data_IF_667809334335
#
_entry.id   IF_667809334335
#
_cell.length_a   1.000
_cell.length_b   1.000
_cell.length_c   1.000
_cell.angle_alpha   90.00
_cell.angle_beta   90.00
_cell.angle_gamma   90.00
#
_symmetry.space_group_name_H-M   'P 1'
#
loop_
_entity.id
_entity.type
_entity.pdbx_description
1 polymer ?
#
# COMPACT_ATOMS: atom_id res chain seq x y z
N UNK A 1 20.66 5.69 -27.04
CA UNK A 1 19.88 4.37 -26.68
C UNK A 1 19.06 4.87 -25.60
N UNK A 2 18.03 4.63 -24.88
CA UNK A 2 17.51 5.03 -23.70
C UNK A 2 17.08 3.20 -23.33
N UNK A 3 17.53 3.24 -22.37
CA UNK A 3 17.50 1.82 -21.82
C UNK A 3 16.33 1.81 -20.94
N UNK A 4 14.98 2.00 -20.97
CA UNK A 4 14.10 1.81 -20.36
C UNK A 4 13.80 0.22 -21.04
N UNK A 5 13.74 -0.47 -20.17
CA UNK A 5 13.45 -1.88 -20.04
C UNK A 5 14.51 -2.80 -19.53
N UNK A 6 13.56 -2.81 -18.39
CA UNK A 6 13.52 -4.47 -17.49
C UNK A 6 12.85 -3.69 -15.90
N UNK A 7 11.86 -3.82 -16.13
CA UNK A 7 10.70 -3.90 -15.09
C UNK A 7 11.14 -5.56 -15.35
N UNK A 8 10.58 -6.74 -14.22
CA UNK A 8 10.12 -7.64 -14.89
C UNK A 8 9.17 -7.89 -15.49
N UNK A 9 9.15 -8.62 -16.30
CA UNK A 9 7.39 -8.91 -16.78
C UNK A 9 6.60 -9.16 -15.98
N UNK A 10 5.66 -8.10 -15.47
CA UNK A 10 4.98 -7.81 -14.06
C UNK A 10 3.58 -7.76 -15.20
N UNK A 11 3.46 -9.57 -15.47
CA UNK A 11 1.96 -10.13 -15.65
C UNK A 11 1.19 -9.38 -14.85
N UNK A 12 0.60 -8.65 -14.82
CA UNK A 12 -0.30 -7.32 -13.95
C UNK A 12 -0.34 -8.30 -12.27
N UNK A 13 0.42 -7.17 -11.20
CA UNK A 13 0.08 -7.20 -9.97
C UNK A 13 -1.52 -7.78 -9.70
N UNK A 14 -1.82 -9.06 -9.20
CA UNK A 14 -2.95 -9.53 -9.12
C UNK A 14 -4.19 -8.30 -8.36
N UNK A 15 -2.79 -7.63 -7.26
CA UNK A 15 -3.62 -6.56 -6.43
C UNK A 15 -2.23 -6.00 -5.88
N UNK A 16 -2.48 -4.52 -5.23
CA UNK A 16 -1.36 -4.02 -4.36
C UNK A 16 -2.38 -3.31 -3.06
N UNK A 17 -1.81 -2.99 -2.31
CA UNK A 17 -1.45 -1.91 -1.00
C UNK A 17 -0.51 -1.32 -0.96
N UNK A 18 -1.19 0.17 -0.47
CA UNK A 18 -0.15 1.15 -0.02
C UNK A 18 -0.35 2.23 1.34
N UNK A 19 0.08 1.86 2.46
CA UNK A 19 0.01 2.47 3.36
C UNK A 19 0.97 3.58 3.79
N UNK A 20 0.78 4.50 4.09
CA UNK A 20 1.66 5.66 4.26
C UNK A 20 1.17 6.25 6.24
N UNK A 21 2.02 6.78 6.58
CA UNK A 21 2.33 7.40 7.95
C UNK A 21 2.95 8.23 8.05
N UNK A 22 2.54 9.59 8.81
CA UNK A 22 3.10 10.65 9.33
C UNK A 22 3.50 10.95 10.62
N UNK A 23 4.24 10.53 11.06
CA UNK A 23 4.86 10.54 12.99
C UNK A 23 5.87 11.21 12.86
N UNK A 24 5.81 11.93 14.24
CA UNK A 24 7.02 12.40 14.39
C UNK A 24 8.45 10.95 14.54
N UNK A 25 7.80 10.42 15.10
CA UNK A 25 9.11 9.26 15.65
C UNK A 25 8.46 7.63 14.59
N UNK A 26 8.30 7.67 13.17
CA UNK A 26 7.80 7.02 13.23
C UNK A 26 9.17 6.07 12.44
N UNK A 27 9.64 4.96 12.01
CA UNK A 27 10.25 3.76 11.75
C UNK A 27 9.43 2.86 10.61
N UNK A 28 10.47 2.15 9.68
CA UNK A 28 9.45 0.98 9.51
C UNK A 28 9.79 -0.25 10.16
N UNK A 29 10.33 -0.29 11.46
CA UNK A 29 10.35 -1.35 12.34
C UNK A 29 9.17 -1.92 12.52
N UNK A 30 7.95 -1.05 12.71
CA UNK A 30 6.85 -1.18 13.36
C UNK A 30 6.56 -1.75 11.60
N UNK A 31 6.78 -1.49 10.44
CA UNK A 31 6.03 -2.08 9.23
C UNK A 31 6.61 -4.11 9.24
N UNK A 32 8.16 -3.83 9.63
CA UNK A 32 8.63 -5.28 9.67
C UNK A 32 7.38 -6.01 11.03
N UNK A 33 7.45 -5.76 11.99
CA UNK A 33 6.72 -6.45 13.25
C UNK A 33 5.44 -6.55 12.42
N UNK A 34 4.55 -5.47 11.86
CA UNK A 34 3.22 -6.13 11.24
C UNK A 34 3.34 -7.17 10.55
N UNK A 35 4.27 -7.31 9.47
CA UNK A 35 4.27 -8.34 8.60
C UNK A 35 4.50 -9.72 9.59
N UNK A 36 5.52 -9.66 10.12
CA UNK A 36 5.83 -10.85 10.80
C UNK A 36 4.25 -11.29 11.73
N UNK A 37 3.90 -10.51 12.34
CA UNK A 37 2.13 -10.46 12.89
C UNK A 37 1.53 -11.13 12.38
N UNK A 38 1.70 -11.19 11.01
CA UNK A 38 0.70 -11.47 9.74
C UNK A 38 1.04 -12.54 9.19
N UNK A 39 2.05 -13.09 9.82
CA UNK A 39 2.16 -14.79 8.92
C UNK A 39 3.26 -14.35 8.25
N UNK A 40 4.24 -13.49 7.84
CA UNK A 40 4.99 -13.36 6.98
C UNK A 40 6.31 -13.13 7.30
N UNK A 41 7.36 -13.58 6.46
CA UNK A 41 9.04 -14.33 7.36
C UNK A 41 9.53 -13.13 5.97
N UNK A 42 11.20 -13.09 6.84
CA UNK A 42 11.87 -12.12 5.33
C UNK A 42 12.73 -13.72 5.29
N UNK A 43 12.36 -14.86 5.25
CA UNK A 43 12.84 -15.81 4.94
C UNK A 43 11.99 -16.93 4.23
N UNK A 44 13.14 -17.01 3.33
CA UNK A 44 12.12 -18.24 1.99
C UNK A 44 12.11 -19.71 2.28
N UNK A 45 11.29 -20.16 2.85
CA UNK A 45 10.80 -21.89 3.68
C UNK A 45 11.27 -22.68 2.82
N UNK A 46 11.37 -22.48 1.17
CA UNK A 46 11.99 -23.20 0.51
C UNK A 46 12.97 -23.39 0.37
N UNK A 47 13.90 -22.86 1.03
CA UNK A 47 15.83 -22.22 0.78
C UNK A 47 16.36 -22.96 2.12
N UNK A 48 17.38 -23.66 1.93
CA UNK A 48 17.45 -24.42 3.27
C UNK A 48 18.71 -23.85 3.60
N UNK A 49 19.11 -22.93 3.39
CA UNK A 49 20.23 -21.89 4.55
C UNK A 49 18.76 -20.83 4.33
N UNK A 50 19.02 -20.43 5.47
CA UNK A 50 17.79 -18.99 6.36
C UNK A 50 18.51 -17.71 5.52
N UNK A 51 18.77 -17.36 4.64
CA UNK A 51 18.74 -15.94 3.93
C UNK A 51 17.57 -15.42 3.50
N UNK A 52 17.37 -14.62 4.20
CA UNK A 52 16.42 -13.21 4.04
C UNK A 52 16.74 -12.88 2.35
N UNK A 53 15.76 -12.66 1.64
CA UNK A 53 15.88 -12.65 0.18
C UNK A 53 15.38 -11.22 0.32
N UNK A 54 16.02 -10.05 0.33
CA UNK A 54 16.01 -8.51 -0.10
C UNK A 54 16.63 -8.06 -0.94
N UNK A 55 15.66 -7.63 -1.85
CA UNK A 55 16.41 -7.05 -3.24
C UNK A 55 16.62 -5.66 -3.24
N UNK A 56 17.49 -4.78 -2.44
CA UNK A 56 18.04 -3.67 -2.71
C UNK A 56 17.89 -2.83 -4.21
N UNK A 57 17.62 -2.48 -4.94
CA UNK A 57 17.59 -1.65 -6.09
C UNK A 57 18.48 -0.03 -5.89
N UNK A 58 19.80 -0.58 -6.00
CA UNK A 58 20.89 0.31 -6.67
C UNK A 58 21.17 0.41 -7.92
N UNK A 59 20.83 -1.02 -8.62
CA UNK A 59 20.95 -1.09 -10.50
C UNK A 59 20.82 -2.36 -11.18
N UNK A 60 19.28 -2.49 -10.59
CA UNK A 60 18.48 -3.08 -11.62
C UNK A 60 19.07 -5.18 -11.82
N UNK A 61 19.90 -5.65 -10.55
CA UNK A 61 20.26 -6.54 -10.24
C UNK A 61 19.63 -6.92 -8.90
N UNK A 62 19.26 -8.41 -8.82
CA UNK A 62 18.57 -9.30 -7.74
C UNK A 62 19.93 -9.49 -6.88
N UNK A 63 20.02 -9.05 -5.50
CA UNK A 63 21.04 -9.34 -4.73
C UNK A 63 20.36 -10.03 -3.27
N UNK A 64 20.67 -10.67 -3.19
CA UNK A 64 20.47 -11.24 -1.42
C UNK A 64 21.06 -10.97 -0.89
N UNK A 65 20.13 -10.84 0.72
CA UNK A 65 20.82 -9.92 1.35
C UNK A 65 21.08 -11.02 2.69
N UNK A 66 21.77 -11.10 3.66
CA UNK A 66 21.34 -11.23 5.07
C UNK A 66 20.61 -10.15 5.74
N UNK A 67 20.29 -11.03 6.68
CA UNK A 67 19.26 -10.18 7.81
C UNK A 67 19.52 -9.52 8.22
N UNK A 68 20.46 -9.02 8.71
CA UNK A 68 21.18 -8.23 9.46
C UNK A 68 21.28 -6.82 8.72
N UNK A 69 22.26 -7.10 7.29
CA UNK A 69 22.54 -5.60 6.56
C UNK A 69 20.62 -5.52 6.20
N UNK A 70 19.84 -6.06 5.93
CA UNK A 70 18.31 -5.67 5.74
C UNK A 70 17.89 -5.32 7.10
N UNK A 71 18.21 -5.53 8.20
CA UNK A 71 17.53 -4.45 9.50
C UNK A 71 18.58 -2.98 9.88
N UNK A 72 19.79 -3.21 9.13
CA UNK A 72 20.74 -1.59 9.18
C UNK A 72 19.72 -0.72 8.17
N UNK A 73 19.78 -1.34 6.87
CA UNK A 73 18.98 -0.54 5.78
C UNK A 73 17.60 0.10 6.46
N UNK A 74 16.79 -0.71 7.09
CA UNK A 74 15.45 -0.26 7.57
C UNK A 74 15.68 0.46 8.78
N UNK A 75 16.51 0.20 9.87
CA UNK A 75 16.76 1.35 10.88
C UNK A 75 17.69 2.56 10.78
N UNK A 76 18.36 2.62 9.35
CA UNK A 76 18.96 4.00 8.79
C UNK A 76 17.67 4.16 7.56
N UNK A 77 16.26 4.04 7.29
CA UNK A 77 15.21 4.45 6.83
C UNK A 77 15.81 4.64 5.24
N UNK A 78 16.40 3.53 4.80
CA UNK A 78 16.86 4.20 3.35
C UNK A 78 16.26 3.50 2.75
N UNK A 79 15.10 4.04 1.42
CA UNK A 79 14.47 2.68 0.19
C UNK A 79 14.87 1.87 0.25
N UNK A 80 13.75 0.32 -0.05
CA UNK A 80 14.35 -0.72 -0.03
C UNK A 80 13.19 -1.49 -0.61
N UNK A 81 13.35 -2.52 -1.23
CA UNK A 81 12.63 -3.11 -1.90
C UNK A 81 12.80 -5.00 -1.67
N UNK A 82 12.06 -6.02 -1.37
CA UNK A 82 12.25 -7.11 -0.47
C UNK A 82 11.08 -7.81 -0.72
N UNK A 83 11.25 -9.21 -0.78
CA UNK A 83 10.32 -10.34 -0.79
C UNK A 83 10.06 -10.38 1.00
N UNK A 84 8.70 -10.94 0.93
CA UNK A 84 8.70 -11.76 2.19
C UNK A 84 7.49 -13.18 1.92
N UNK A 85 7.78 -13.75 2.48
CA UNK A 85 7.15 -15.55 2.04
C UNK A 85 6.13 -15.67 3.20
N UNK A 86 4.55 -16.40 2.81
CA UNK A 86 3.77 -17.19 3.60
C UNK A 86 4.84 -18.86 4.16
N UNK A 87 4.61 -19.46 5.09
CA UNK A 87 4.79 -20.23 5.42
C UNK A 87 4.41 -21.82 4.64
N UNK A 88 3.38 -21.62 3.33
CA UNK A 88 3.00 -22.04 2.33
C UNK A 88 4.06 -21.70 0.65
N UNK A 89 4.80 -21.14 1.29
CA UNK A 89 5.59 -20.53 -0.08
C UNK A 89 5.26 -19.36 -0.82
N UNK A 90 3.78 -18.77 -0.58
CA UNK A 90 3.62 -17.96 -1.22
C UNK A 90 4.53 -16.59 -1.31
N UNK A 91 4.92 -15.66 -2.10
CA UNK A 91 5.37 -14.37 -1.77
C UNK A 91 4.92 -13.23 -2.11
N UNK A 92 5.03 -12.16 -1.49
CA UNK A 92 4.89 -10.85 -1.66
C UNK A 92 5.63 -9.76 -1.78
N UNK A 93 5.84 -8.92 -2.48
CA UNK A 93 6.75 -8.15 -2.91
C UNK A 93 6.15 -6.66 -2.01
N UNK A 94 7.11 -6.12 -1.44
CA UNK A 94 7.61 -4.74 -0.30
C UNK A 94 8.09 -3.90 -0.84
N UNK A 95 7.82 -3.06 -0.81
CA UNK A 95 8.92 -1.58 -1.09
C UNK A 95 8.36 -0.59 0.87
N UNK A 96 9.57 -0.24 1.18
CA UNK A 96 9.74 1.25 2.16
C UNK A 96 10.57 1.89 1.28
N UNK A 97 9.57 3.10 1.52
CA UNK A 97 10.66 4.46 0.73
C UNK A 97 10.00 5.66 2.14
N UNK A 98 10.51 6.84 1.40
CA UNK A 98 9.99 8.18 1.89
C UNK A 98 9.48 8.90 0.89
N UNK A 99 8.83 9.64 1.03
CA UNK A 99 7.91 10.85 0.09
C UNK A 99 7.92 11.63 1.08
N UNK A 100 8.82 12.82 0.65
CA UNK A 100 8.39 13.55 1.71
C UNK A 100 9.02 12.98 3.29
N UNK A 101 8.53 13.72 3.92
CA UNK A 101 8.08 13.61 5.61
C UNK A 101 7.58 12.24 6.32
N UNK A 102 6.64 11.67 4.79
CA UNK A 102 5.78 10.53 5.08
C UNK A 102 6.67 9.30 4.51
N UNK A 103 6.39 8.30 6.03
CA UNK A 103 7.19 7.05 5.61
C UNK A 103 5.70 6.05 4.80
N UNK A 104 6.12 5.58 3.64
CA UNK A 104 5.13 4.55 2.56
C UNK A 104 5.84 3.33 2.78
N UNK A 105 5.02 2.52 2.63
CA UNK A 105 4.76 0.99 2.67
C UNK A 105 4.15 0.54 1.57
N UNK A 106 4.36 -0.12 0.82
CA UNK A 106 4.00 -0.94 -0.54
C UNK A 106 4.19 -2.13 -0.46
N UNK A 107 2.77 -2.76 -0.85
CA UNK A 107 2.81 -4.60 -0.81
C UNK A 107 2.06 -4.98 -2.03
N UNK A 108 2.43 -5.58 -2.67
CA UNK A 108 1.94 -6.12 -4.38
C UNK A 108 1.82 -7.96 -3.94
N UNK A 109 0.37 -8.09 -4.31
CA UNK A 109 0.20 -9.23 -3.98
C UNK A 109 -0.16 -10.84 -5.20
N UNK A 110 0.91 -10.65 -6.47
CA UNK A 110 0.90 -10.50 -7.56
C UNK A 110 1.22 -12.50 -7.52
N UNK A 111 1.72 -13.23 -6.33
CA UNK A 111 1.87 -14.50 -6.02
C UNK A 111 1.07 -14.59 -5.40
N UNK A 112 0.36 -14.55 -4.40
CA UNK A 112 -0.84 -14.67 -3.27
C UNK A 112 -1.72 -15.30 -4.16
N UNK A 113 -1.58 -16.48 -4.07
CA UNK A 113 -3.13 -16.96 -5.04
C UNK A 113 -3.92 -16.52 -4.87
N UNK A 114 -4.60 -16.51 -3.30
CA UNK A 114 -5.49 -15.61 -2.61
C UNK A 114 -5.22 -14.32 -2.24
N UNK A 115 -5.06 -13.36 -3.04
CA UNK A 115 -5.12 -11.96 -1.82
C UNK A 115 -5.42 -12.47 -0.62
N UNK A 116 -4.65 -12.26 0.38
CA UNK A 116 -5.12 -13.24 1.83
C UNK A 116 -5.84 -12.06 2.08
N UNK A 117 -7.04 -12.58 2.35
CA UNK A 117 -8.56 -11.43 3.40
C UNK A 117 -8.12 -11.03 4.52
N UNK A 118 -7.41 -11.87 5.25
CA UNK A 118 -6.69 -12.03 6.57
C UNK A 118 -5.45 -10.62 6.60
N UNK A 119 -4.57 -10.86 5.77
CA UNK A 119 -3.50 -9.70 5.15
C UNK A 119 -4.02 -8.16 5.33
N UNK A 120 -5.14 -8.10 4.74
CA UNK A 120 -5.82 -6.74 3.95
C UNK A 120 -6.66 -6.58 5.41
N UNK A 121 -7.29 -7.84 6.25
CA UNK A 121 -7.70 -7.43 7.08
C UNK A 121 -7.44 -6.93 8.53
N UNK A 122 -5.75 -7.35 7.93
CA UNK A 122 -4.58 -6.54 9.21
C UNK A 122 -4.19 -5.47 8.61
N UNK A 123 -4.20 -5.11 7.48
CA UNK A 123 -3.85 -3.46 7.31
C UNK A 123 -4.89 -2.81 7.43
N UNK A 124 -6.17 -3.08 7.33
CA UNK A 124 -6.98 -1.92 8.01
C UNK A 124 -7.38 -1.86 9.38
N UNK A 125 -7.22 -2.85 9.94
CA UNK A 125 -7.24 -2.82 11.29
C UNK A 125 -5.80 -1.81 11.80
N UNK A 126 -4.95 -1.94 11.55
CA UNK A 126 -3.55 -1.32 11.30
C UNK A 126 -3.85 0.18 11.16
N UNK A 127 -4.33 0.25 10.02
CA UNK A 127 -4.96 1.81 9.50
C UNK A 127 -5.26 2.25 10.38
N UNK A 128 -6.25 1.58 11.17
CA UNK A 128 -7.81 2.45 11.79
C UNK A 128 -6.97 3.03 13.48
N UNK A 129 -5.98 1.65 14.12
CA UNK A 129 -5.49 2.00 15.30
C UNK A 129 -4.53 3.25 14.85
N UNK A 130 -3.58 3.47 13.79
CA UNK A 130 -2.73 4.00 13.49
C UNK A 130 -3.21 5.68 13.13
N UNK A 131 -4.87 5.48 12.74
CA UNK A 131 -5.43 7.24 12.72
C UNK A 131 -5.11 7.74 13.88
N UNK A 132 -5.30 7.12 14.61
CA UNK A 132 -5.47 8.11 16.52
C UNK A 132 -4.16 8.63 16.76
N UNK A 133 -3.20 8.14 16.12
CA UNK A 133 -1.61 8.71 16.57
C UNK A 133 -0.96 9.27 15.60
N UNK A 134 -2.21 9.95 14.37
CA UNK A 134 -1.12 10.54 13.21
C UNK A 134 -2.23 11.07 11.90
N UNK A 135 -1.62 11.33 11.41
CA UNK A 135 -1.88 11.40 9.23
C UNK A 135 -1.50 10.07 9.20
N UNK A 136 -2.28 9.22 8.63
CA UNK A 136 -2.47 7.83 7.94
C UNK A 136 -3.41 7.71 6.65
N UNK A 137 -2.58 7.33 5.81
CA UNK A 137 -3.39 6.73 4.09
C UNK A 137 -3.22 5.14 4.17
N UNK A 138 -4.51 4.71 3.78
CA UNK A 138 -4.04 3.41 3.38
C UNK A 138 -5.07 2.98 2.04
N UNK A 139 -4.58 2.72 1.16
CA UNK A 139 -5.12 1.97 -0.53
C UNK A 139 -5.40 0.15 -0.43
N UNK A 140 -6.23 -0.18 -0.70
CA UNK A 140 -5.78 -1.48 -1.12
C UNK A 140 -6.56 -1.81 -2.51
N UNK A 141 -6.33 -2.18 -3.84
CA UNK A 141 -6.52 -2.50 -4.68
C UNK A 141 -6.43 -3.95 -4.83
N UNK A 142 -7.47 -4.84 -4.99
CA UNK A 142 -7.17 -6.31 -5.31
C UNK A 142 -7.21 -6.63 -7.34
N UNK A 143 -7.75 -5.82 -7.75
CA UNK A 143 -7.24 -5.70 -9.15
C UNK A 143 -6.44 -4.92 -9.54
N UNK A 144 -5.56 -4.29 -8.51
CA UNK A 144 -4.33 -3.33 -9.72
C UNK A 144 -4.87 -2.18 -10.93
N UNK A 145 -5.85 -1.67 -10.35
CA UNK A 145 -6.93 -0.76 -10.97
C UNK A 145 -6.01 0.59 -11.48
N UNK A 146 -5.24 0.81 -9.95
CA UNK A 146 -4.97 2.32 -9.25
C UNK A 146 -3.39 1.92 -9.18
N UNK A 147 -2.74 0.44 -9.12
CA UNK A 147 -1.08 0.90 -9.10
C UNK A 147 -0.53 1.87 -9.21
N UNK A 148 -0.70 1.73 -11.12
CA UNK A 148 -0.29 3.02 -12.00
C UNK A 148 -0.56 4.40 -11.19
N UNK A 149 -1.57 4.77 -10.46
CA UNK A 149 -1.72 6.53 -10.06
C UNK A 149 -0.35 6.81 -9.67
N UNK A 150 -0.26 8.39 -9.65
CA UNK A 150 1.15 8.80 -8.69
C UNK A 150 0.74 9.27 -7.58
N UNK A 151 0.39 8.09 -6.67
CA UNK A 151 0.16 8.23 -5.60
C UNK A 151 1.46 9.01 -4.29
N UNK A 152 2.61 9.03 -4.77
CA UNK A 152 3.36 10.01 -4.56
C UNK A 152 3.46 11.05 -4.39
N UNK A 153 2.63 11.94 -5.58
CA UNK A 153 2.34 13.34 -6.09
C UNK A 153 1.07 13.62 -5.30
N UNK A 154 0.21 12.71 -5.18
CA UNK A 154 -1.23 12.49 -3.96
C UNK A 154 -0.40 12.90 -2.52
N UNK A 155 0.39 12.08 -2.11
CA UNK A 155 1.13 11.86 -0.56
C UNK A 155 1.31 13.67 -0.54
N UNK A 156 2.48 14.20 -1.55
CA UNK A 156 2.95 15.66 -1.47
C UNK A 156 1.90 16.56 -1.76
N UNK A 157 0.24 15.95 -1.76
CA UNK A 157 -0.71 16.91 -2.04
C UNK A 157 -0.62 17.99 -3.72
N UNK A 158 0.47 17.31 -4.80
CA UNK A 158 0.46 17.93 -5.76
C UNK A 158 -0.51 17.50 -6.59
N UNK A 159 -1.72 16.79 -6.76
CA UNK A 159 -2.61 16.42 -7.61
C UNK A 159 -3.47 15.63 -6.78
N UNK A 160 -5.37 15.72 -7.04
CA UNK A 160 -6.11 14.93 -6.46
C UNK A 160 -6.17 13.99 -7.31
N UNK A 161 -6.84 13.03 -6.44
CA UNK A 161 -6.92 11.12 -6.73
C UNK A 161 -8.39 11.47 -8.02
N UNK A 162 -8.29 10.96 -9.35
CA UNK A 162 -9.44 10.99 -10.08
C UNK A 162 -8.87 9.68 -10.67
N UNK A 163 -9.76 8.88 -10.65
CA UNK A 163 -9.69 7.48 -11.29
C UNK A 163 -10.84 6.25 -10.74
N UNK A 164 -10.40 4.89 -11.19
CA UNK A 164 -11.20 3.59 -10.92
C UNK A 164 -10.83 3.73 -9.20
N UNK A 165 -11.87 3.94 -8.55
CA UNK A 165 -11.63 3.97 -6.84
C UNK A 165 -11.21 2.65 -6.22
N UNK A 166 -10.34 2.26 -5.56
CA UNK A 166 -9.88 0.93 -5.10
C UNK A 166 -11.11 0.71 -4.06
N UNK A 167 -10.70 -1.13 -3.86
CA UNK A 167 -11.79 -1.47 -2.70
C UNK A 167 -11.90 -1.00 -1.49
N UNK A 168 -10.58 -0.13 -0.69
CA UNK A 168 -10.25 -0.03 0.14
C UNK A 168 -9.72 1.37 0.18
N UNK A 169 -10.31 2.75 0.47
CA UNK A 169 -9.45 3.76 0.30
C UNK A 169 -9.84 4.37 1.80
N UNK A 170 -8.71 4.53 2.75
CA UNK A 170 -8.75 5.18 3.93
C UNK A 170 -8.01 6.70 4.10
N UNK A 171 -8.45 7.86 4.35
CA UNK A 171 -7.64 8.82 4.28
C UNK A 171 -7.96 9.78 5.12
N UNK A 172 -6.76 11.03 5.59
CA UNK A 172 -7.64 11.92 6.54
C UNK A 172 -8.41 12.73 5.74
N UNK A 173 -9.38 13.32 6.74
CA UNK A 173 -10.86 14.09 6.27
C UNK A 173 -10.07 15.25 5.67
N UNK A 174 -9.29 16.29 5.96
CA UNK A 174 -8.85 17.37 5.27
C UNK A 174 -8.17 16.80 3.58
N UNK A 175 -7.40 15.65 3.95
CA UNK A 175 -7.16 15.63 2.17
C UNK A 175 -8.75 14.87 1.41
N UNK A 176 -9.93 14.16 1.84
CA UNK A 176 -10.60 13.85 1.69
C UNK A 176 -11.63 15.11 0.91
N UNK A 177 -12.11 16.33 1.75
CA UNK A 177 -12.38 17.25 1.00
C UNK A 177 -11.85 17.65 -0.42
N UNK A 178 -10.48 17.49 -0.40
CA UNK A 178 -9.58 17.92 -1.55
C UNK A 178 -9.96 17.16 -2.84
N UNK A 179 -10.51 15.46 -2.30
CA UNK A 179 -10.12 14.99 -3.72
C UNK A 179 -11.40 14.71 -3.80
N UNK A 180 -12.09 15.05 -5.38
CA UNK A 180 -13.41 14.52 -5.77
C UNK A 180 -13.02 12.93 -6.49
N UNK A 181 -13.74 12.49 -4.93
CA UNK A 181 -14.05 11.19 -5.27
C UNK A 181 -15.20 10.86 -5.64
N UNK A 182 -15.55 10.60 -7.08
CA UNK A 182 -16.61 10.27 -7.22
C UNK A 182 -16.96 8.91 -6.57
N UNK A 183 -17.26 8.99 -5.40
CA UNK A 183 -17.48 7.05 -4.65
C UNK A 183 -18.91 6.69 -4.71
N UNK A 184 -19.23 6.44 -6.19
CA UNK A 184 -20.24 5.57 -5.77
C UNK A 184 -20.57 4.00 -5.67
N UNK A 185 -21.24 2.91 -4.87
CA UNK A 185 -21.00 2.10 -4.48
C UNK A 185 -20.08 1.35 -3.08
N UNK A 186 -19.59 2.68 -2.50
CA UNK A 186 -19.05 3.02 -1.58
C UNK A 186 -19.49 2.97 -0.05
N UNK A 187 -19.10 2.27 1.05
CA UNK A 187 -19.61 2.25 2.41
C UNK A 187 -18.44 3.21 2.84
N UNK A 188 -18.94 4.10 3.41
CA UNK A 188 -18.07 5.05 4.16
C UNK A 188 -18.23 5.26 5.59
N UNK A 189 -17.34 5.23 6.26
CA UNK A 189 -17.72 5.60 7.66
C UNK A 189 -15.90 6.28 8.09
N UNK A 190 -16.41 7.21 8.72
CA UNK A 190 -15.85 8.24 9.15
C UNK A 190 -15.54 7.79 11.05
N UNK A 191 -14.22 8.38 11.30
CA UNK A 191 -13.62 8.06 12.73
C UNK A 191 -12.17 8.47 12.66
N UNK A 192 -12.16 9.18 13.73
CA UNK A 192 -10.78 9.90 14.17
C UNK A 192 -9.92 11.09 13.10
N UNK A 193 -10.74 11.77 12.68
CA UNK A 193 -10.33 12.72 11.68
C UNK A 193 -10.06 12.03 10.43
N UNK A 194 -10.44 10.54 9.86
CA UNK A 194 -10.37 9.80 8.80
C UNK A 194 -11.41 9.61 8.41
N UNK A 195 -11.20 9.37 7.24
CA UNK A 195 -12.45 8.77 6.26
C UNK A 195 -12.34 7.57 5.78
N UNK A 196 -12.90 6.08 5.65
CA UNK A 196 -12.96 4.94 5.40
C UNK A 196 -13.58 4.39 4.31
N UNK A 197 -12.98 4.24 3.11
CA UNK A 197 -14.38 4.15 1.74
C UNK A 197 -13.96 2.77 1.39
N UNK A 198 -14.73 1.82 1.91
CA UNK A 198 -14.74 0.39 1.54
C UNK A 198 -15.91 0.40 0.41
N UNK A 199 -15.68 -0.46 -0.95
CA UNK A 199 -16.19 -0.85 -2.01
C UNK A 199 -17.36 -1.72 -1.18
N UNK A 200 -18.85 -1.44 -1.77
CA UNK A 200 -19.67 -2.57 -1.00
C UNK A 200 -19.56 -3.65 -2.39
N UNK A 201 -19.65 -4.84 -1.39
CA UNK A 201 -19.31 -6.08 -1.97
C UNK A 201 -21.26 -6.71 -3.27
N UNK A 202 -21.69 -5.33 -3.44
CA UNK A 202 -22.93 -5.58 -3.89
C UNK A 202 -22.39 -5.57 -5.73
N UNK A 203 -22.06 -6.30 -6.28
CA UNK A 203 -22.07 -6.46 -7.83
C UNK A 203 -23.17 -5.68 -8.80
N UNK A 204 -24.36 -5.92 -8.28
CA UNK A 204 -24.96 -5.70 -9.35
C UNK A 204 -25.90 -3.91 -8.70
N UNK A 205 -25.28 -3.53 -7.76
CA UNK A 205 -25.89 -1.78 -8.40
C UNK A 205 -24.78 -1.12 -9.86
N UNK A 206 -25.65 -1.08 -10.56
CA UNK A 206 -25.59 -0.70 -12.13
C UNK A 206 -24.63 0.62 -11.04
N UNK A 207 -23.25 1.36 -11.90
CA UNK A 207 -22.62 2.56 -11.80
C UNK A 207 -23.61 3.51 -11.96
N UNK A 208 -24.01 4.28 -11.00
CA UNK A 208 -25.10 5.59 -11.44
C UNK A 208 -24.27 6.88 -11.70
N UNK A 209 -24.91 7.28 -12.57
CA UNK A 209 -24.67 8.92 -13.10
C UNK A 209 -23.52 9.25 -12.31
N UNK A 210 -22.86 9.75 -12.54
CA UNK A 210 -22.01 10.95 -11.55
C UNK A 210 -22.98 12.15 -10.71
N UNK A 211 -22.52 11.82 -9.62
CA UNK A 211 -23.56 13.16 -8.65
C UNK A 211 -22.98 14.56 -8.98
N UNK A 212 -24.07 15.33 -10.09
CA UNK A 212 -23.65 16.28 -10.13
C UNK A 212 -23.88 17.63 -8.77
N UNK A 213 -22.89 17.11 -8.51
CA UNK A 213 -23.05 18.43 -7.18
C UNK A 213 -23.96 19.83 -7.73
N UNK A 214 -25.08 20.08 -7.02
CA UNK A 214 -25.47 21.24 -7.34
C UNK A 214 -24.79 22.62 -7.19
N UNK A 215 -24.72 23.53 -8.55
CA UNK A 215 -23.77 24.53 -8.80
C UNK A 215 -23.59 25.33 -7.44
N UNK A 216 -24.63 25.17 -6.70
CA UNK A 216 -24.82 26.16 -5.51
C UNK A 216 -24.13 25.33 -4.37
N UNK A 217 -23.49 24.72 -3.97
CA UNK A 217 -22.29 24.03 -2.88
C UNK A 217 -20.62 24.90 -3.22
N UNK A 218 -20.85 26.01 -4.49
CA UNK A 218 -19.42 26.40 -4.66
C UNK A 218 -19.43 27.83 -4.16
N UNK A 219 -20.10 28.10 -3.01
CA UNK A 219 -20.33 29.82 -2.31
C UNK A 219 -19.81 29.35 -0.58
#
# INVERSE_FOLDING_TARGET
MSDRDYMPDMAGSKGFALFSRQRENADWLDGLRFLNESGFSLIDPNVVDATAVATVENMGERHDLDVEVFQEHVMAQKPINFRVWTHDGDDMLCEFRRCGTKLVEWYWFGQLVTADSGFVSALVRRFQSATAAGRTMIVVDWHALSENFDWPALLAGAVAYSGTPPEVFGIPLDLSRANRLVLQGFRTQVFNGHVLHKRSQDPDRPVGPPLELPVSALD
#
